data_IF_818903645769
#
_entry.id   IF_818903645769
#
_cell.length_a   1.000
_cell.length_b   1.000
_cell.length_c   1.000
_cell.angle_alpha   90.00
_cell.angle_beta   90.00
_cell.angle_gamma   90.00
#
_symmetry.space_group_name_H-M   'P 1'
#
loop_
_entity.id
_entity.type
_entity.pdbx_description
1 polymer ?
#
# COMPACT_ATOMS: atom_id res chain seq x y z
N UNK A 1 0.88 -14.88 -6.02
CA UNK A 1 1.56 -13.62 -6.10
C UNK A 1 3.11 -12.90 -5.50
N UNK A 2 3.41 -12.55 -6.31
CA UNK A 2 4.70 -12.06 -5.37
C UNK A 2 4.57 -10.60 -4.36
N UNK A 3 5.29 -11.17 -3.34
CA UNK A 3 5.85 -10.36 -2.80
C UNK A 3 6.15 -9.15 -3.15
N UNK A 4 5.71 -7.78 -2.51
CA UNK A 4 6.27 -6.59 -3.11
C UNK A 4 7.48 -6.18 -2.07
N UNK A 5 8.72 -5.97 -2.22
CA UNK A 5 9.56 -5.06 -1.30
C UNK A 5 8.65 -4.05 -1.03
N UNK A 6 9.04 -3.99 0.56
CA UNK A 6 8.91 -3.07 1.36
C UNK A 6 10.06 -2.03 1.99
N UNK A 7 9.89 -0.66 1.22
CA UNK A 7 11.14 0.12 1.31
C UNK A 7 11.15 0.99 2.94
N UNK A 8 11.93 1.44 3.72
CA UNK A 8 12.08 2.04 4.62
C UNK A 8 10.98 2.99 4.96
N UNK A 9 10.60 3.86 3.77
CA UNK A 9 9.77 5.00 4.04
C UNK A 9 8.41 4.22 4.41
N UNK A 10 8.03 2.95 3.89
CA UNK A 10 6.67 2.36 4.41
C UNK A 10 6.41 2.22 5.47
N UNK A 11 7.14 2.28 6.46
CA UNK A 11 7.34 1.90 7.66
C UNK A 11 7.40 3.22 8.48
N UNK A 12 7.37 4.40 8.43
CA UNK A 12 7.40 5.60 8.80
C UNK A 12 6.23 6.03 9.67
N UNK A 13 5.26 5.57 9.39
CA UNK A 13 4.17 5.36 10.18
C UNK A 13 3.30 4.11 11.25
N UNK A 14 4.70 3.45 11.31
CA UNK A 14 4.52 2.32 12.38
C UNK A 14 3.53 0.94 11.81
N UNK A 15 2.59 1.08 10.63
CA UNK A 15 2.12 0.13 9.75
C UNK A 15 3.14 -1.36 9.82
N UNK A 16 2.84 -2.28 10.20
CA UNK A 16 3.31 -3.42 10.36
C UNK A 16 3.22 -4.10 9.03
N UNK A 17 4.55 -4.93 8.35
CA UNK A 17 4.91 -5.69 6.91
C UNK A 17 3.88 -6.58 6.95
N UNK A 18 3.00 -7.15 8.17
CA UNK A 18 1.97 -8.44 8.02
C UNK A 18 0.35 -7.04 7.26
N UNK A 19 0.35 -6.09 7.89
CA UNK A 19 -0.70 -5.41 7.33
C UNK A 19 -0.63 -4.72 6.26
N UNK A 20 0.70 -4.40 6.03
CA UNK A 20 1.34 -4.00 4.42
C UNK A 20 0.58 -5.23 3.54
N UNK A 21 1.12 -5.92 3.69
CA UNK A 21 1.25 -7.52 2.75
C UNK A 21 -0.43 -7.68 2.69
N UNK A 22 -0.96 -8.00 3.43
CA UNK A 22 -2.49 -7.98 3.52
C UNK A 22 -3.35 -6.91 2.96
N UNK A 23 -3.02 -5.78 2.64
CA UNK A 23 -3.46 -4.86 1.96
C UNK A 23 -3.28 -4.84 0.47
N UNK A 24 -2.06 -4.88 0.31
CA UNK A 24 -1.41 -4.93 -0.94
C UNK A 24 -2.28 -6.34 -1.82
N UNK A 25 -2.25 -7.29 -0.88
CA UNK A 25 -2.64 -8.19 -1.75
C UNK A 25 -4.44 -8.77 -1.74
N UNK A 26 -4.84 -7.48 -1.51
CA UNK A 26 -6.11 -7.17 -1.26
C UNK A 26 -6.82 -6.08 -1.20
N UNK A 27 -6.50 -5.19 -2.42
CA UNK A 27 -7.15 -4.09 -2.69
C UNK A 27 -8.47 -4.19 -2.71
N UNK A 28 -9.48 -2.85 -2.59
CA UNK A 28 -10.53 -2.26 -2.58
C UNK A 28 -10.71 -1.51 -3.89
N UNK A 29 -9.44 -0.71 -3.91
CA UNK A 29 -9.19 0.31 -4.48
C UNK A 29 -8.09 0.75 -5.18
N UNK A 30 -7.86 1.37 -6.32
CA UNK A 30 -6.43 1.45 -6.83
C UNK A 30 -6.74 2.77 -7.61
N UNK A 31 -5.73 3.62 -7.30
CA UNK A 31 -5.69 5.10 -7.72
C UNK A 31 -4.20 4.90 -8.48
N UNK A 32 -4.33 5.51 -9.84
CA UNK A 32 -2.57 5.60 -10.20
C UNK A 32 -2.43 7.16 -10.00
N UNK A 33 -1.28 7.94 -9.04
CA UNK A 33 -1.48 8.61 -8.61
C UNK A 33 -0.40 9.96 -10.01
N UNK A 34 0.19 8.96 -10.48
CA UNK A 34 1.24 9.29 -11.33
C UNK A 34 1.94 7.95 -12.24
N UNK A 35 3.34 8.39 -13.35
CA UNK A 35 3.19 6.95 -13.92
C UNK A 35 4.34 6.14 -13.21
N UNK A 36 4.72 7.03 -12.36
CA UNK A 36 5.30 5.81 -11.53
C UNK A 36 4.92 4.86 -10.33
N UNK A 37 3.96 5.94 -9.63
CA UNK A 37 3.02 5.93 -8.14
C UNK A 37 1.33 5.64 -7.74
N UNK A 38 1.43 4.47 -7.49
CA UNK A 38 -0.59 3.82 -7.25
C UNK A 38 -0.59 4.30 -5.61
N UNK A 39 -1.89 4.43 -5.72
CA UNK A 39 -2.28 4.68 -4.27
C UNK A 39 -2.86 3.67 -4.09
N UNK A 40 -3.13 2.46 -3.28
CA UNK A 40 -3.92 0.81 -3.32
C UNK A 40 -4.61 1.31 -1.67
N UNK A 41 -6.11 0.86 -1.56
CA UNK A 41 -6.57 1.06 -0.44
C UNK A 41 -6.98 -0.77 -0.65
N UNK A 42 -6.77 -1.03 0.87
CA UNK A 42 -6.90 -2.24 1.39
C UNK A 42 -6.78 -2.36 2.58
N UNK A 43 -7.75 -3.56 3.27
CA UNK A 43 -7.89 -3.65 4.50
C UNK A 43 -6.93 -4.74 5.07
N UNK A 44 -6.80 -5.02 6.93
CA UNK A 44 -5.96 -5.50 7.48
C UNK A 44 -6.45 -7.09 7.92
N UNK A 45 -6.51 -7.26 8.88
CA UNK A 45 -7.34 -9.21 8.67
C UNK A 45 -8.53 -8.63 9.93
N UNK A 46 -8.47 -7.20 9.99
CA UNK A 46 -9.76 -7.04 11.03
C UNK A 46 -10.83 -6.19 10.09
N UNK A 47 -10.31 -5.89 8.74
CA UNK A 47 -11.05 -4.67 8.05
C UNK A 47 -10.68 -3.29 8.32
N UNK A 48 -9.69 -2.92 8.95
CA UNK A 48 -9.48 -1.62 8.68
C UNK A 48 -8.50 -1.32 7.36
N UNK A 49 -9.32 -0.44 6.95
CA UNK A 49 -8.59 0.14 5.84
C UNK A 49 -7.34 0.89 6.07
N UNK A 50 -6.00 0.91 4.79
CA UNK A 50 -4.85 1.47 5.05
C UNK A 50 -4.50 1.75 3.25
N UNK A 51 -4.09 3.04 3.32
CA UNK A 51 -3.32 3.57 2.31
C UNK A 51 -1.90 3.01 1.86
N UNK A 52 -2.11 2.22 1.13
CA UNK A 52 -0.43 1.81 0.41
C UNK A 52 -0.02 2.01 -0.71
N UNK A 53 1.15 3.21 -0.65
CA UNK A 53 1.68 3.84 -1.98
C UNK A 53 2.62 2.63 -2.82
N UNK A 54 2.34 2.15 -3.91
CA UNK A 54 3.46 1.29 -4.99
C UNK A 54 4.23 2.17 -6.05
N UNK A 55 5.21 2.27 -5.90
CA UNK A 55 6.09 2.32 -7.13
C UNK A 55 6.71 1.45 -8.16
N UNK A 56 6.66 1.44 -9.25
CA UNK A 56 6.94 0.80 -10.06
C UNK A 56 8.56 0.62 -10.22
N UNK A 57 9.30 -0.42 -10.24
CA UNK A 57 10.68 -0.87 -10.44
C UNK A 57 10.97 -1.88 -11.05
N UNK A 58 12.56 -1.42 -11.99
CA UNK A 58 12.38 -2.94 -12.78
C UNK A 58 12.12 -4.80 -12.01
N UNK A 59 12.01 -4.61 -10.48
CA UNK A 59 12.32 -5.54 -9.77
C UNK A 59 11.41 -5.95 -9.26
N UNK A 60 10.19 -5.37 -9.92
CA UNK A 60 8.63 -5.65 -9.40
C UNK A 60 8.78 -4.50 -8.46
N UNK A 61 6.88 -4.11 -8.00
CA UNK A 61 6.72 -3.29 -7.02
C UNK A 61 7.24 -2.99 -5.85
N UNK A 62 7.10 -2.02 -5.46
CA UNK A 62 8.14 -1.25 -4.16
C UNK A 62 6.88 -0.73 -3.29
N UNK A 63 6.48 -1.08 -1.81
CA UNK A 63 5.87 -0.61 -1.30
C UNK A 63 6.38 0.64 -0.32
N UNK A 64 6.27 1.93 -0.97
CA UNK A 64 6.74 3.14 -0.36
C UNK A 64 6.41 4.22 0.69
N UNK A 65 5.41 4.15 0.94
CA UNK A 65 4.33 4.50 2.09
C UNK A 65 3.25 3.54 2.33
N UNK A 66 2.81 3.37 3.73
CA UNK A 66 1.45 2.67 4.27
C UNK A 66 1.11 3.54 5.38
N UNK A 67 -0.16 3.98 5.90
CA UNK A 67 -1.01 4.89 6.77
C UNK A 67 -2.19 3.98 6.53
N UNK A 68 -3.08 4.20 8.08
CA UNK A 68 -4.45 4.29 7.87
C UNK A 68 -4.93 5.10 6.88
N UNK A 69 -6.08 4.75 5.78
CA UNK A 69 -6.19 5.26 5.12
C UNK A 69 -6.94 6.79 5.27
N UNK A 70 -6.78 8.18 4.43
CA UNK A 70 -6.91 9.16 4.77
C UNK A 70 -8.83 9.40 3.96
N UNK A 71 -9.50 10.42 4.39
CA UNK A 71 -10.56 9.77 4.01
C UNK A 71 -10.71 10.65 2.11
N UNK A 72 -9.30 11.13 1.63
CA UNK A 72 -9.41 11.72 0.20
C UNK A 72 -9.13 10.31 -0.63
N UNK A 73 -8.76 9.13 0.20
CA UNK A 73 -8.36 8.00 -0.70
C UNK A 73 -9.95 6.64 -0.54
N UNK A 74 -10.63 7.32 0.17
CA UNK A 74 -12.15 6.28 0.04
C UNK A 74 -13.34 7.29 -0.17
N UNK A 75 -12.94 7.70 -0.77
CA UNK A 75 -14.38 8.53 -1.90
C UNK A 75 -14.44 8.02 -2.98
#
# INVERSE_FOLDING_TARGET
>A
MEEPYIAPSARRHGVSDDIILHAFANPIRVEELDDELTMLVGPDHAGNLYEIGVAASTDGPVVVHAMPARPKYLR
#
